data_IF_335058339002
#
_entry.id   IF_335058339002
#
_cell.length_a   1.000
_cell.length_b   1.000
_cell.length_c   1.000
_cell.angle_alpha   90.00
_cell.angle_beta   90.00
_cell.angle_gamma   90.00
#
_symmetry.space_group_name_H-M   'P 1'
#
loop_
_entity.id
_entity.type
_entity.pdbx_description
1 polymer ?
#
# COMPACT_ATOMS: atom_id res chain seq x y z
N UNK A 1 8.60 17.76 -12.56
CA UNK A 1 9.77 18.23 -12.20
C UNK A 1 10.37 18.96 -13.58
N UNK A 2 10.56 20.06 -13.38
CA UNK A 2 11.34 20.81 -14.47
C UNK A 2 12.96 20.71 -14.28
N UNK A 3 14.32 20.48 -15.55
CA UNK A 3 15.10 20.98 -15.32
C UNK A 3 15.48 21.91 -16.13
N UNK A 4 16.91 22.58 -15.58
CA UNK A 4 17.60 23.58 -15.86
C UNK A 4 18.54 23.24 -16.86
N UNK A 5 19.14 24.33 -17.62
CA UNK A 5 20.65 23.96 -18.18
C UNK A 5 21.71 24.09 -16.76
N UNK A 6 22.86 23.59 -16.64
CA UNK A 6 23.24 23.45 -15.42
C UNK A 6 24.05 24.60 -15.05
N UNK A 7 24.04 25.47 -13.42
CA UNK A 7 24.12 26.23 -12.93
C UNK A 7 23.82 27.58 -13.57
N UNK A 8 22.28 27.61 -13.66
CA UNK A 8 21.71 28.81 -14.37
C UNK A 8 20.34 28.94 -13.51
N UNK A 9 20.26 28.33 -11.96
CA UNK A 9 19.45 28.36 -11.24
C UNK A 9 18.36 28.67 -11.37
N UNK A 10 17.43 27.86 -12.15
CA UNK A 10 16.18 27.97 -12.99
C UNK A 10 15.59 29.04 -13.30
N UNK A 11 16.28 29.76 -14.33
CA UNK A 11 16.67 30.78 -15.06
C UNK A 11 15.38 30.49 -16.39
N UNK A 12 14.31 31.03 -16.74
CA UNK A 12 12.81 30.55 -17.52
C UNK A 12 13.69 30.40 -18.75
N UNK A 13 14.80 30.82 -19.12
CA UNK A 13 15.07 31.01 -20.49
C UNK A 13 16.24 29.80 -20.62
N UNK A 14 16.43 28.87 -19.85
CA UNK A 14 17.39 27.64 -19.34
C UNK A 14 16.50 26.45 -19.39
N UNK A 15 15.29 26.63 -19.45
CA UNK A 15 14.66 25.70 -19.04
C UNK A 15 14.92 24.00 -20.26
N UNK A 16 15.61 23.28 -19.77
CA UNK A 16 15.83 22.01 -20.24
C UNK A 16 14.89 20.94 -20.74
N UNK A 17 13.99 20.76 -19.72
CA UNK A 17 13.12 19.93 -19.90
C UNK A 17 12.16 19.98 -18.90
N UNK A 18 11.11 19.36 -19.15
CA UNK A 18 9.93 19.09 -17.85
C UNK A 18 9.42 17.49 -18.17
N UNK A 19 10.09 17.30 -16.76
CA UNK A 19 9.03 15.12 -16.47
C UNK A 19 7.90 15.17 -15.50
N UNK A 20 6.89 14.64 -16.27
CA UNK A 20 6.28 14.34 -15.41
C UNK A 20 6.29 12.71 -14.76
N UNK A 21 6.04 12.40 -13.15
CA UNK A 21 6.18 11.36 -12.88
C UNK A 21 4.45 10.83 -12.40
N UNK A 22 4.45 9.67 -12.60
CA UNK A 22 3.04 9.32 -11.81
C UNK A 22 3.50 8.71 -10.61
N UNK A 23 2.87 9.59 -9.32
CA UNK A 23 3.34 8.89 -8.04
C UNK A 23 2.64 7.96 -7.55
N UNK A 24 2.54 6.80 -8.21
CA UNK A 24 1.39 5.71 -7.68
C UNK A 24 1.70 4.42 -7.00
N UNK A 25 3.72 4.47 -7.20
CA UNK A 25 4.17 3.67 -6.45
C UNK A 25 4.66 2.07 -7.22
N UNK A 26 3.91 2.08 -8.19
CA UNK A 26 4.05 1.23 -9.14
C UNK A 26 5.35 1.23 -10.06
N UNK A 27 5.14 0.02 -10.80
CA UNK A 27 6.52 0.17 -11.78
C UNK A 27 6.11 0.98 -12.81
N UNK A 28 6.29 1.23 -13.43
CA UNK A 28 6.21 2.28 -14.71
C UNK A 28 7.56 2.33 -16.09
N UNK A 29 6.89 1.56 -17.23
CA UNK A 29 8.36 1.43 -17.72
C UNK A 29 8.61 3.28 -18.20
N UNK A 30 9.48 3.21 -18.84
CA UNK A 30 10.14 5.14 -19.80
C UNK A 30 9.83 4.11 -21.29
N UNK A 31 10.39 2.89 -21.24
CA UNK A 31 10.78 2.89 -22.61
C UNK A 31 10.82 1.01 -22.85
N UNK A 32 11.25 0.55 -23.97
CA UNK A 32 11.39 -1.27 -23.67
C UNK A 32 12.26 -2.14 -22.88
N UNK A 33 13.41 -1.07 -22.34
CA UNK A 33 14.78 -1.56 -21.62
C UNK A 33 14.61 -0.82 -20.22
N UNK A 34 13.55 0.60 -19.76
CA UNK A 34 14.19 1.32 -18.89
C UNK A 34 12.61 1.79 -17.82
N UNK A 35 12.39 2.07 -16.94
CA UNK A 35 11.29 1.85 -15.84
C UNK A 35 12.05 2.91 -14.92
N UNK A 36 10.14 3.70 -14.08
CA UNK A 36 10.58 4.12 -13.09
C UNK A 36 9.39 4.25 -12.09
N UNK A 37 9.86 4.31 -10.55
CA UNK A 37 8.77 4.21 -9.26
C UNK A 37 8.85 5.65 -9.28
N UNK A 38 7.62 6.36 -8.55
CA UNK A 38 7.66 7.70 -8.02
C UNK A 38 6.92 7.65 -6.74
N UNK A 39 6.76 8.03 -5.49
CA UNK A 39 6.18 8.28 -4.22
C UNK A 39 6.03 9.29 -4.19
N UNK A 40 4.69 10.03 -3.55
CA UNK A 40 4.82 11.52 -2.96
C UNK A 40 3.71 11.12 -1.86
N UNK A 41 4.68 11.90 -0.33
CA UNK A 41 3.91 11.71 1.22
C UNK A 41 3.13 13.03 0.88
N UNK A 42 2.54 12.99 2.32
CA UNK A 42 1.12 14.46 2.44
C UNK A 42 2.01 15.47 2.78
N UNK A 43 2.97 15.24 3.24
CA UNK A 43 3.83 16.53 3.53
C UNK A 43 4.58 17.05 2.16
N UNK A 44 4.29 16.67 1.10
CA UNK A 44 5.00 17.04 -0.72
C UNK A 44 6.11 16.41 -0.78
N UNK A 45 6.37 15.75 0.60
CA UNK A 45 8.12 14.86 0.19
C UNK A 45 7.76 14.43 -1.14
N UNK A 46 8.78 13.71 -1.72
CA UNK A 46 8.81 12.62 -2.99
C UNK A 46 9.96 12.03 -3.42
N UNK A 47 9.65 10.74 -3.72
CA UNK A 47 10.74 9.82 -4.37
C UNK A 47 10.50 9.49 -5.72
N UNK A 48 11.52 9.64 -6.34
CA UNK A 48 11.63 9.16 -7.90
C UNK A 48 12.39 8.35 -7.67
N UNK A 49 12.55 7.08 -8.41
CA UNK A 49 13.24 6.13 -8.85
C UNK A 49 13.36 5.66 -10.30
N UNK A 50 14.63 5.94 -10.60
CA UNK A 50 14.95 5.77 -12.04
C UNK A 50 16.11 4.05 -12.60
N UNK A 51 15.23 3.09 -13.27
CA UNK A 51 16.39 2.03 -13.53
C UNK A 51 16.47 2.03 -15.00
N UNK A 52 17.52 0.80 -15.05
CA UNK A 52 18.43 0.52 -16.31
C UNK A 52 17.34 -0.89 -16.74
N UNK A 53 16.63 -1.33 -16.44
CA UNK A 53 15.56 -2.12 -16.09
C UNK A 53 13.70 -1.65 -16.63
N UNK A 54 13.21 -2.72 -17.54
CA UNK A 54 11.84 -2.36 -17.25
C UNK A 54 10.96 -2.76 -16.48
N UNK A 55 11.53 -3.07 -15.65
CA UNK A 55 10.58 -4.12 -13.97
C UNK A 55 11.31 -3.46 -12.79
N UNK A 56 11.78 -2.22 -12.95
CA UNK A 56 12.48 -1.55 -12.01
C UNK A 56 12.92 -2.76 -11.00
N UNK A 57 14.23 -3.41 -10.82
CA UNK A 57 15.20 -4.21 -10.28
C UNK A 57 16.32 -3.95 -10.17
N UNK A 58 17.12 -3.14 -11.25
CA UNK A 58 18.93 -2.86 -11.39
C UNK A 58 18.77 -1.47 -12.07
N UNK A 59 19.90 -1.05 -11.73
CA UNK A 59 20.49 0.17 -11.75
C UNK A 59 19.53 0.98 -11.31
N UNK A 60 18.95 1.08 -10.34
CA UNK A 60 18.32 2.27 -9.67
C UNK A 60 19.42 3.52 -9.35
N UNK A 61 18.50 4.73 -9.46
CA UNK A 61 18.95 5.77 -9.33
C UNK A 61 17.98 6.30 -8.38
N UNK A 62 18.25 6.87 -7.52
CA UNK A 62 17.25 7.95 -6.32
C UNK A 62 17.20 9.37 -6.43
N UNK A 63 16.23 10.19 -6.62
CA UNK A 63 15.87 11.37 -6.68
C UNK A 63 15.04 11.57 -5.23
N UNK A 64 15.37 12.35 -4.28
CA UNK A 64 14.60 12.53 -3.07
C UNK A 64 14.34 13.86 -3.30
N UNK A 65 13.12 14.31 -3.19
CA UNK A 65 12.45 15.66 -2.62
C UNK A 65 12.11 16.06 -1.26
N UNK A 66 12.55 16.99 -0.62
CA UNK A 66 12.26 17.17 0.73
C UNK A 66 10.80 17.93 0.75
N UNK A 67 10.19 17.87 1.73
CA UNK A 67 9.03 18.44 2.19
C UNK A 67 8.87 19.80 1.55
N UNK A 68 10.18 21.03 2.15
CA UNK A 68 10.73 22.47 1.77
C UNK A 68 10.35 22.43 0.03
N UNK A 69 11.15 21.34 -0.57
CA UNK A 69 10.59 21.70 -1.98
C UNK A 69 9.86 21.34 -2.93
N UNK A 70 9.00 20.68 -2.11
CA UNK A 70 8.10 19.94 -2.77
C UNK A 70 6.57 21.12 -2.48
N UNK A 71 7.12 21.90 -1.47
CA UNK A 71 6.21 22.79 -0.83
C UNK A 71 6.43 24.17 -1.59
N UNK A 72 7.75 24.57 -1.80
CA UNK A 72 7.59 25.69 -2.36
C UNK A 72 7.82 26.35 -3.86
N UNK A 73 8.09 25.14 -4.72
CA UNK A 73 8.25 25.02 -5.99
C UNK A 73 9.04 26.20 -6.36
N UNK A 74 10.38 26.14 -5.33
CA UNK A 74 11.54 27.07 -5.74
C UNK A 74 12.71 26.67 -6.11
N UNK A 75 13.75 26.86 -6.79
CA UNK A 75 14.27 26.89 -7.48
C UNK A 75 15.55 25.94 -6.20
N UNK A 76 16.04 24.23 -6.63
CA UNK A 76 16.84 24.03 -5.70
C UNK A 76 18.00 23.68 -7.40
N UNK A 77 18.83 24.28 -6.99
CA UNK A 77 20.00 24.29 -8.04
C UNK A 77 19.46 24.42 -9.05
N UNK A 78 19.53 24.05 -10.09
CA UNK A 78 19.16 23.46 -11.48
C UNK A 78 17.20 23.12 -11.86
N UNK A 79 16.85 22.24 -10.75
CA UNK A 79 15.71 21.98 -10.59
C UNK A 79 14.85 22.87 -9.74
N UNK A 80 13.09 22.32 -10.31
CA UNK A 80 11.85 23.03 -9.93
C UNK A 80 11.01 21.49 -9.55
N UNK A 81 10.52 21.39 -8.65
CA UNK A 81 9.67 20.25 -8.25
C UNK A 81 8.29 20.85 -7.46
N UNK A 82 7.14 20.58 -8.58
CA UNK A 82 5.67 20.52 -7.80
C UNK A 82 4.91 19.44 -8.30
N UNK A 83 3.81 18.80 -7.83
CA UNK A 83 3.00 17.90 -8.05
C UNK A 83 1.75 18.01 -7.09
N UNK A 84 0.96 16.82 -7.25
CA UNK A 84 -0.04 17.13 -6.15
C UNK A 84 -0.48 15.79 -5.90
N UNK A 85 -1.63 15.26 -4.78
CA UNK A 85 -1.80 14.14 -3.95
C UNK A 85 -0.70 13.32 -3.65
N UNK A 86 -1.24 12.45 -3.05
CA UNK A 86 -0.70 11.25 -2.17
C UNK A 86 -0.57 9.84 -2.85
N UNK A 87 0.95 9.38 -2.73
CA UNK A 87 1.05 7.53 -2.99
C UNK A 87 0.00 6.53 -2.04
N UNK A 88 -0.77 5.85 -2.54
CA UNK A 88 -1.82 4.99 -1.86
C UNK A 88 -1.21 4.23 -1.28
N UNK A 89 -1.14 3.23 -0.19
CA UNK A 89 -0.51 2.38 0.11
C UNK A 89 -1.13 1.20 -0.31
N UNK A 90 0.22 0.14 -0.65
CA UNK A 90 -0.58 -1.13 -1.30
C UNK A 90 -0.52 -1.84 0.22
N UNK A 91 -1.38 -3.01 -0.02
CA UNK A 91 -2.03 -3.57 1.25
C UNK A 91 -1.78 -4.97 0.12
N UNK A 92 -0.96 -6.30 1.09
CA UNK A 92 -1.17 -7.39 0.82
C UNK A 92 -2.08 -8.24 2.11
N UNK A 93 -3.08 -8.21 2.07
CA UNK A 93 -4.31 -9.37 2.43
C UNK A 93 -3.79 -11.02 2.54
N UNK A 94 -3.57 -11.27 3.40
CA UNK A 94 -3.69 -12.78 4.04
C UNK A 94 -4.82 -13.34 4.27
N UNK A 95 -5.85 -13.77 3.86
CA UNK A 95 -7.23 -14.37 3.87
C UNK A 95 -7.22 -15.92 4.52
N UNK A 96 -7.25 -16.08 5.94
CA UNK A 96 -7.70 -17.01 6.22
C UNK A 96 -8.98 -17.84 6.32
N UNK A 97 -9.28 -18.88 6.43
CA UNK A 97 -10.18 -19.76 6.04
C UNK A 97 -10.29 -21.32 6.93
N UNK A 98 -11.47 -21.37 7.38
CA UNK A 98 -11.79 -22.25 8.15
C UNK A 98 -11.91 -23.68 7.48
N UNK A 99 -12.30 -23.57 6.50
CA UNK A 99 -12.25 -24.54 5.08
C UNK A 99 -11.57 -23.94 3.78
N UNK A 100 -11.26 -25.43 3.13
CA UNK A 100 -10.82 -24.51 1.84
C UNK A 100 -12.07 -24.95 0.46
N UNK A 101 -13.31 -24.93 0.98
CA UNK A 101 -14.24 -25.49 0.33
C UNK A 101 -14.53 -24.39 -1.52
N UNK A 102 -14.08 -23.22 -0.82
CA UNK A 102 -14.32 -21.99 -1.83
C UNK A 102 -12.53 -21.66 -2.62
N UNK A 103 -11.54 -22.47 -2.47
CA UNK A 103 -10.21 -22.72 -2.55
C UNK A 103 -9.73 -21.15 -2.43
N UNK A 104 -10.42 -20.73 -1.27
CA UNK A 104 -10.05 -19.27 -0.30
C UNK A 104 -9.88 -18.08 -1.49
N UNK A 105 -10.88 -18.65 -1.90
CA UNK A 105 -11.42 -17.02 -3.46
C UNK A 105 -12.80 -16.47 -2.80
N UNK A 106 -13.49 -16.77 -2.21
CA UNK A 106 -14.64 -16.89 -1.85
C UNK A 106 -14.82 -17.28 -0.39
N UNK A 107 -16.31 -16.73 0.05
CA UNK A 107 -16.62 -17.30 1.27
C UNK A 107 -16.05 -16.28 2.55
N UNK A 108 -16.32 -16.18 3.58
CA UNK A 108 -16.21 -15.19 4.45
C UNK A 108 -14.74 -15.92 5.31
N UNK A 109 -14.26 -15.02 5.14
CA UNK A 109 -12.80 -15.44 6.07
C UNK A 109 -13.10 -15.39 7.30
N UNK A 110 -12.48 -16.59 8.37
CA UNK A 110 -12.37 -16.14 9.90
C UNK A 110 -11.30 -15.09 10.25
N UNK A 111 -9.92 -14.74 9.07
CA UNK A 111 -9.43 -13.59 9.79
C UNK A 111 -8.62 -13.22 8.42
N UNK A 112 -8.37 -11.69 8.45
CA UNK A 112 -7.68 -11.04 7.19
C UNK A 112 -6.08 -10.41 8.11
N UNK A 113 -5.13 -10.61 7.14
CA UNK A 113 -3.75 -10.25 8.48
C UNK A 113 -3.51 -9.35 7.11
N UNK A 114 -3.04 -8.00 7.29
CA UNK A 114 -2.71 -7.46 5.97
C UNK A 114 -1.16 -6.33 6.29
N UNK A 115 -0.44 -7.06 5.72
CA UNK A 115 0.92 -6.07 5.70
C UNK A 115 0.69 -5.13 4.39
N UNK A 116 0.97 -4.01 5.00
CA UNK A 116 1.50 -2.59 4.43
C UNK A 116 2.59 -2.07 3.61
N UNK A 117 2.46 -1.74 2.61
CA UNK A 117 3.92 -1.18 1.53
C UNK A 117 3.49 0.15 1.05
N UNK A 118 4.73 0.82 0.82
CA UNK A 118 4.61 1.88 0.03
C UNK A 118 4.79 1.99 -1.45
N UNK A 119 4.97 0.67 -2.27
CA UNK A 119 5.23 0.52 -3.56
C UNK A 119 4.60 -0.87 -4.55
N UNK A 120 4.23 -0.58 -5.34
CA UNK A 120 3.68 -2.32 -5.64
C UNK A 120 4.45 -3.25 -5.37
N UNK A 121 4.77 -4.42 -4.65
CA UNK A 121 5.19 -5.54 -4.26
C UNK A 121 5.03 -6.16 -4.84
N UNK A 122 5.78 -7.65 -4.82
CA UNK A 122 5.91 -8.97 -5.45
C UNK A 122 4.60 -9.14 -5.11
N UNK A 123 3.28 -9.02 -4.77
CA UNK A 123 1.98 -9.15 -4.05
C UNK A 123 1.31 -9.56 -5.48
N UNK A 124 1.28 -11.59 -5.07
CA UNK A 124 0.59 -12.27 -6.34
C UNK A 124 -1.05 -13.26 -5.38
N UNK A 125 -1.76 -12.57 -5.95
CA UNK A 125 -3.39 -13.11 -5.71
C UNK A 125 -3.24 -14.61 -6.27
N UNK A 126 -3.55 -14.83 -4.98
CA UNK A 126 -3.92 -16.45 -5.33
C UNK A 126 -5.32 -16.94 -5.56
N UNK A 127 -5.43 -17.89 -6.34
CA UNK A 127 -6.47 -18.63 -6.99
C UNK A 127 -6.64 -19.89 -6.02
N UNK A 128 -5.70 -20.21 -5.18
CA UNK A 128 -6.16 -21.51 -4.53
C UNK A 128 -5.53 -21.29 -3.28
N UNK A 129 -6.44 -21.97 -2.41
CA UNK A 129 -5.94 -21.95 -0.92
C UNK A 129 -4.26 -22.62 -1.01
N UNK A 130 -3.84 -22.08 0.43
CA UNK A 130 -2.30 -22.98 0.53
C UNK A 130 -2.51 -23.74 2.02
N UNK A 131 -1.82 -24.24 2.27
CA UNK A 131 -2.27 -25.27 3.65
C UNK A 131 -2.57 -26.92 3.24
N UNK A 132 -2.29 -27.31 4.12
CA UNK A 132 -3.23 -28.91 4.66
C UNK A 132 -3.83 -29.21 5.32
N UNK A 133 -4.22 -28.26 6.23
CA UNK A 133 -5.12 -28.20 7.44
C UNK A 133 -5.94 -26.81 7.71
N UNK A 134 -6.66 -26.29 8.04
CA UNK A 134 -7.10 -25.37 8.85
C UNK A 134 -6.51 -24.28 9.90
N UNK A 135 -5.92 -23.63 9.54
CA UNK A 135 -6.60 -22.37 8.73
C UNK A 135 -5.76 -22.39 7.28
N UNK A 136 -6.92 -22.46 6.01
CA UNK A 136 -6.10 -22.16 5.33
C UNK A 136 -5.89 -20.58 4.85
N UNK A 137 -5.54 -20.86 3.63
CA UNK A 137 -4.56 -18.91 3.67
C UNK A 137 -4.82 -18.91 2.11
N UNK A 138 -5.47 -17.65 1.29
CA UNK A 138 -5.37 -17.16 0.33
C UNK A 138 -4.88 -15.87 0.43
N UNK A 139 -4.55 -15.28 -0.71
CA UNK A 139 -3.56 -13.86 -0.76
C UNK A 139 -4.75 -13.32 -1.33
N UNK A 140 -4.89 -11.70 -0.99
CA UNK A 140 -5.58 -10.84 -1.53
C UNK A 140 -4.77 -9.65 -2.18
N UNK A 141 -4.25 -8.44 -3.05
CA UNK A 141 -3.07 -7.53 -3.39
C UNK A 141 -4.61 -5.99 -3.41
N UNK A 142 -4.15 -5.08 -2.83
CA UNK A 142 -4.92 -4.01 -2.32
C UNK A 142 -4.59 -3.32 -2.73
N UNK A 143 -5.19 -1.37 -2.21
CA UNK A 143 -5.02 -0.43 -2.11
C UNK A 143 -5.58 -0.37 -0.83
N UNK A 144 -4.57 0.95 0.22
CA UNK A 144 -5.90 1.59 0.77
C UNK A 144 -7.07 2.35 0.63
N UNK A 145 -7.41 2.66 -0.52
CA UNK A 145 -8.48 3.13 -0.88
C UNK A 145 -9.55 2.43 -1.27
N UNK A 146 -8.94 0.89 -1.08
CA UNK A 146 -9.94 -0.01 -2.02
C UNK A 146 -10.18 -1.07 -0.82
N UNK A 147 -9.62 -0.71 0.28
CA UNK A 147 -9.66 -2.22 1.67
C UNK A 147 -10.99 -2.01 1.97
N UNK A 148 -12.05 -1.19 2.32
CA UNK A 148 -13.14 -1.18 2.90
C UNK A 148 -14.04 -2.12 2.09
N UNK A 149 -14.03 -1.69 1.07
CA UNK A 149 -14.93 -2.71 -0.27
C UNK A 149 -14.37 -3.95 -0.32
N UNK A 150 -12.93 -4.31 -0.45
CA UNK A 150 -12.82 -4.96 -0.66
C UNK A 150 -13.02 -6.13 1.16
N UNK A 151 -13.57 -5.52 2.03
CA UNK A 151 -13.28 -5.93 3.53
C UNK A 151 -14.76 -6.38 3.58
N UNK A 152 -15.65 -5.20 2.90
CA UNK A 152 -17.18 -5.54 3.02
C UNK A 152 -17.65 -6.56 1.96
N UNK A 153 -17.03 -6.90 0.53
CA UNK A 153 -16.89 -7.89 0.11
C UNK A 153 -16.70 -9.32 0.22
N UNK A 154 -15.39 -9.56 1.07
CA UNK A 154 -15.27 -10.74 1.99
C UNK A 154 -15.82 -11.20 2.90
N UNK A 155 -16.35 -9.97 3.68
CA UNK A 155 -17.45 -10.60 4.70
C UNK A 155 -18.90 -10.57 4.44
N UNK A 156 -19.56 -10.05 3.82
CA UNK A 156 -20.34 -9.59 3.25
C UNK A 156 -21.41 -9.50 4.07
N UNK A 157 -22.47 -9.80 5.15
CA UNK A 157 -23.64 -9.76 6.14
C UNK A 157 -23.13 -10.04 7.41
N UNK A 158 -21.37 -10.66 7.46
CA UNK A 158 -21.38 -11.24 8.92
C UNK A 158 -20.65 -10.01 9.42
N UNK A 159 -20.64 -9.79 10.34
CA UNK A 159 -20.26 -8.87 11.13
C UNK A 159 -18.80 -8.89 11.22
N UNK A 160 -17.95 -7.90 11.26
CA UNK A 160 -16.60 -7.89 10.84
C UNK A 160 -15.63 -6.59 11.90
N UNK A 161 -14.38 -6.57 12.44
CA UNK A 161 -13.73 -5.76 13.06
C UNK A 161 -12.78 -5.65 12.44
N UNK A 162 -12.24 -4.22 11.81
CA UNK A 162 -11.11 -3.72 11.67
C UNK A 162 -10.70 -3.14 12.43
N UNK A 163 -8.86 -3.64 12.74
CA UNK A 163 -8.25 -3.04 13.79
C UNK A 163 -7.06 -2.92 13.16
N UNK A 164 -6.87 -1.38 13.21
CA UNK A 164 -5.25 -1.00 12.68
C UNK A 164 -4.45 -0.19 13.46
N UNK A 165 -2.71 -1.03 13.04
CA UNK A 165 -1.74 -1.20 14.12
C UNK A 165 -1.00 0.55 13.07
N UNK A 166 -0.87 1.49 14.08
CA UNK A 166 0.55 2.37 13.47
C UNK A 166 1.85 2.40 14.11
N UNK A 167 2.65 2.86 14.18
CA UNK A 167 4.05 2.55 14.55
C UNK A 167 3.61 3.55 15.95
N UNK A 168 4.76 3.00 17.10
CA UNK A 168 4.66 3.37 17.99
C UNK A 168 5.12 4.89 18.44
N UNK A 169 4.11 5.97 18.78
CA UNK A 169 4.08 7.30 19.28
C UNK A 169 3.51 8.33 17.80
N UNK A 170 2.83 7.71 16.87
CA UNK A 170 2.94 8.42 15.92
C UNK A 170 1.32 8.79 15.57
N UNK A 171 0.72 8.71 16.53
CA UNK A 171 -0.76 9.38 16.89
C UNK A 171 -1.91 8.56 15.80
N UNK A 172 -1.76 7.66 15.38
CA UNK A 172 -2.87 6.93 13.90
C UNK A 172 -2.88 7.49 12.62
N UNK A 173 -1.45 8.74 12.82
CA UNK A 173 -1.07 8.84 11.41
C UNK A 173 -1.15 7.97 9.83
N UNK A 174 -2.08 8.11 9.29
CA UNK A 174 -2.11 7.34 8.16
C UNK A 174 -0.91 6.73 6.81
N UNK A 175 -0.22 7.78 7.29
CA UNK A 175 1.45 7.52 6.95
C UNK A 175 2.01 6.65 7.34
N UNK A 176 1.77 6.47 8.91
CA UNK A 176 2.41 5.50 9.94
C UNK A 176 1.54 3.96 9.98
N UNK A 177 0.67 4.19 8.76
CA UNK A 177 0.07 2.45 8.76
C UNK A 177 0.95 1.41 8.94
N UNK A 178 1.15 0.42 9.63
CA UNK A 178 2.43 -0.81 9.75
C UNK A 178 1.46 -1.79 9.44
N UNK A 179 -0.01 -2.06 10.09
CA UNK A 179 -0.38 -3.25 9.54
C UNK A 179 -2.38 -3.03 10.15
N UNK A 180 -3.07 -4.31 9.50
CA UNK A 180 -4.73 -4.56 9.62
C UNK A 180 -4.44 -5.66 9.97
N UNK A 181 -5.59 -5.75 10.82
CA UNK A 181 -5.89 -7.39 11.33
C UNK A 181 -7.79 -6.55 11.11
N UNK A 182 -8.31 -7.43 10.33
CA UNK A 182 -10.10 -7.88 10.32
C UNK A 182 -10.18 -9.17 10.68
N UNK A 183 -10.86 -9.23 11.71
CA UNK A 183 -11.60 -10.43 12.64
C UNK A 183 -13.03 -10.62 12.19
N UNK A 184 -13.21 -11.85 12.35
CA UNK A 184 -14.71 -12.36 11.56
C UNK A 184 -15.29 -12.34 13.77
N UNK A 185 -16.16 -11.49 13.75
CA UNK A 185 -16.86 -11.04 14.73
C UNK A 185 -18.41 -11.31 15.11
N UNK A 186 -18.43 -12.94 14.91
CA UNK A 186 -19.66 -13.61 15.34
C UNK A 186 -19.69 -14.24 16.60
N UNK A 187 -18.89 -13.91 17.44
CA UNK A 187 -19.07 -14.38 18.84
C UNK A 187 -18.66 -16.03 18.79
N UNK A 188 -17.85 -16.56 17.88
CA UNK A 188 -17.65 -17.73 17.82
C UNK A 188 -15.83 -18.23 18.01
N UNK A 189 -15.29 -19.15 17.95
CA UNK A 189 -13.72 -19.12 18.58
C UNK A 189 -13.36 -19.53 16.84
N UNK A 190 -12.03 -18.41 16.58
CA UNK A 190 -11.68 -18.98 15.48
C UNK A 190 -10.47 -18.87 15.34
N UNK A 191 -9.75 -20.24 14.61
CA UNK A 191 -7.49 -20.89 15.17
C UNK A 191 -7.21 -19.67 14.07
N UNK A 192 -6.09 -19.22 14.69
CA UNK A 192 -5.51 -17.78 14.36
C UNK A 192 -3.89 -18.85 13.38
N UNK A 193 -3.52 -19.53 14.25
CA UNK A 193 -2.51 -20.83 13.68
C UNK A 193 -2.95 -22.11 14.28
N UNK A 194 -1.94 -22.95 14.46
CA UNK A 194 -2.10 -24.75 15.00
C UNK A 194 -2.22 -24.17 16.52
N UNK A 195 -1.95 -23.14 17.36
CA UNK A 195 -1.71 -23.34 18.93
C UNK A 195 -2.70 -21.96 19.23
N UNK A 196 -3.41 -21.14 17.81
CA UNK A 196 -3.39 -19.98 18.52
C UNK A 196 -4.83 -19.60 18.32
N UNK A 197 -6.11 -19.01 19.05
CA UNK A 197 -7.27 -18.54 18.42
C UNK A 197 -7.68 -17.18 19.26
N UNK A 198 -8.85 -16.91 18.89
CA UNK A 198 -9.21 -15.47 18.74
C UNK A 198 -11.14 -15.27 19.08
N UNK A 199 -11.49 -14.91 19.91
CA UNK A 199 -13.27 -14.84 19.70
C UNK A 199 -13.45 -13.34 20.18
N UNK A 200 -13.84 -12.58 18.51
CA UNK A 200 -14.53 -11.29 18.53
C UNK A 200 -15.97 -11.32 18.16
N UNK A 201 -16.37 -10.54 19.21
CA UNK A 201 -17.95 -9.86 19.06
C UNK A 201 -18.26 -8.50 19.00
N UNK A 202 -19.03 -7.88 17.72
CA UNK A 202 -19.11 -6.72 17.85
C UNK A 202 -21.14 -6.55 17.55
N UNK A 203 -21.32 -5.69 18.37
CA UNK A 203 -22.75 -5.55 19.07
C UNK A 203 -23.98 -4.73 18.57
N UNK A 204 -24.79 -4.27 18.69
CA UNK A 204 -25.66 -3.80 17.48
C UNK A 204 -25.46 -2.62 17.89
N UNK A 205 -25.07 -1.80 19.36
CA UNK A 205 -24.40 -0.42 19.33
C UNK A 205 -23.23 0.12 19.18
N UNK A 206 -22.70 -0.77 18.39
CA UNK A 206 -21.44 -0.85 17.79
C UNK A 206 -20.22 -1.27 18.00
N UNK A 207 -20.40 -1.14 19.81
CA UNK A 207 -19.22 -1.47 20.24
C UNK A 207 -18.38 -3.13 20.20
N UNK A 208 -17.45 -3.44 20.25
CA UNK A 208 -16.54 -4.34 20.08
C UNK A 208 -15.54 -4.74 20.79
N UNK A 209 -15.60 -6.23 20.64
CA UNK A 209 -14.46 -6.92 21.58
C UNK A 209 -13.66 -8.12 20.28
N UNK A 210 -12.27 -8.34 20.80
CA UNK A 210 -11.30 -9.03 20.42
C UNK A 210 -10.56 -9.81 21.22
#
# INVERSE_FOLDING_TARGET
>A
METYTAGQLCAAAQLSGITTYLADGKCHKTDTAKSYRATRSADNSAVIKTYTDAVCATGEVVTTVSAADGTSNACATDTKVYGAGTTPLYLTSTMNYDTNANTCTSGVPSLVSTTVANVDTTCSTTSVCTGSAAPYTGTKCSSASSYLTDMATAFSSSPYVIVQKYNAGKSCAAAELSGVTTYLADGKCHKTDTAKSYRAARRADGSATV
#
